data_IF_531390795040
#
_entry.id   IF_531390795040
#
_cell.length_a   1.000
_cell.length_b   1.000
_cell.length_c   1.000
_cell.angle_alpha   90.00
_cell.angle_beta   90.00
_cell.angle_gamma   90.00
#
_symmetry.space_group_name_H-M   'P 1'
#
loop_
_entity.id
_entity.type
_entity.pdbx_description
1 polymer ?
#
# COMPACT_ATOMS: atom_id res chain seq x y z
N UNK A 1 -18.34 1.51 15.01
CA UNK A 1 -17.47 -0.19 16.41
C UNK A 1 -17.20 -0.94 15.30
N UNK A 2 -16.04 -1.28 16.00
CA UNK A 2 -14.96 -3.07 15.68
C UNK A 2 -14.61 -3.38 16.84
N UNK A 3 -14.86 -4.45 16.26
CA UNK A 3 -14.17 -5.59 17.26
C UNK A 3 -13.04 -5.49 18.05
N UNK A 4 -13.97 -6.27 19.71
CA UNK A 4 -12.36 -6.43 20.72
C UNK A 4 -12.22 -7.51 20.37
N UNK A 5 -11.00 -8.46 19.76
CA UNK A 5 -10.03 -9.29 19.94
C UNK A 5 -8.52 -9.04 20.41
N UNK A 6 -8.52 -9.21 21.60
CA UNK A 6 -7.49 -8.77 22.45
C UNK A 6 -6.25 -7.62 21.91
N UNK A 7 -6.55 -6.05 22.67
CA UNK A 7 -5.86 -5.19 22.91
C UNK A 7 -4.70 -5.69 23.58
N UNK A 8 -3.97 -5.77 23.33
CA UNK A 8 -2.30 -6.21 23.68
C UNK A 8 -2.36 -5.79 25.47
N UNK A 9 -1.72 -6.62 26.03
CA UNK A 9 -1.07 -5.65 27.39
C UNK A 9 -0.70 -4.16 27.48
N UNK A 10 -0.11 -3.46 28.35
CA UNK A 10 -0.41 -2.57 28.41
C UNK A 10 1.68 -1.61 27.93
N UNK A 11 1.02 -1.26 27.27
CA UNK A 11 2.46 -0.02 26.43
C UNK A 11 2.96 0.05 25.54
N UNK A 12 3.05 -0.93 24.62
CA UNK A 12 4.10 -0.74 23.01
C UNK A 12 3.08 -0.39 22.07
N UNK A 13 3.59 0.39 21.25
CA UNK A 13 3.14 0.71 19.80
C UNK A 13 4.26 0.94 18.80
N UNK A 14 3.74 0.24 17.41
CA UNK A 14 4.38 0.62 16.38
C UNK A 14 3.91 2.06 15.52
N UNK A 15 5.24 2.81 15.53
CA UNK A 15 5.11 4.06 15.19
C UNK A 15 5.34 4.13 13.47
N UNK A 16 4.49 4.80 12.45
CA UNK A 16 4.56 4.66 11.26
C UNK A 16 4.77 6.25 10.99
N UNK A 17 5.51 6.41 10.46
CA UNK A 17 6.22 7.75 9.93
C UNK A 17 6.52 8.61 8.65
N UNK A 18 5.73 9.11 8.08
CA UNK A 18 6.09 9.20 6.82
C UNK A 18 6.64 10.68 6.68
N UNK A 19 7.64 10.27 5.39
CA UNK A 19 8.92 11.23 5.28
C UNK A 19 8.97 10.99 4.01
N UNK A 20 10.38 11.58 3.03
CA UNK A 20 10.50 11.37 1.52
C UNK A 20 11.80 10.47 1.85
N UNK A 21 12.24 10.12 0.25
CA UNK A 21 13.08 9.40 -0.17
C UNK A 21 14.03 10.06 0.11
N UNK A 22 14.92 11.45 0.41
CA UNK A 22 16.16 11.70 0.09
C UNK A 22 16.37 11.45 2.12
N UNK A 23 15.02 11.52 3.12
CA UNK A 23 14.95 11.60 4.54
C UNK A 23 15.09 10.32 4.86
N UNK A 24 14.38 9.38 3.95
CA UNK A 24 14.78 7.40 3.87
C UNK A 24 16.38 7.39 3.95
N UNK A 25 17.33 8.32 2.98
CA UNK A 25 18.02 7.57 2.20
C UNK A 25 19.33 8.70 3.56
N UNK A 26 18.81 9.35 3.86
CA UNK A 26 20.13 9.95 5.41
C UNK A 26 19.92 9.19 6.24
N UNK A 27 18.52 8.64 6.84
CA UNK A 27 18.13 7.86 7.61
C UNK A 27 18.62 6.39 7.77
N UNK A 28 19.34 5.78 6.34
CA UNK A 28 19.53 4.41 6.03
C UNK A 28 21.18 4.89 6.46
N UNK A 29 21.79 5.74 5.90
CA UNK A 29 22.89 6.06 5.85
C UNK A 29 24.09 5.92 7.16
N UNK A 30 22.77 6.97 7.87
CA UNK A 30 23.26 7.40 8.98
C UNK A 30 23.37 5.67 10.16
N UNK A 31 22.64 4.66 9.71
CA UNK A 31 22.73 3.39 10.39
C UNK A 31 23.50 3.04 9.81
N UNK A 32 23.82 2.45 9.00
CA UNK A 32 24.91 1.98 7.92
C UNK A 32 26.67 2.06 8.88
N UNK A 33 26.56 3.71 9.12
CA UNK A 33 27.37 4.26 9.94
C UNK A 33 27.90 3.41 11.47
N UNK A 34 26.48 3.25 11.73
CA UNK A 34 26.49 2.40 13.67
C UNK A 34 27.06 0.95 12.95
N UNK A 35 27.16 0.27 11.56
CA UNK A 35 26.84 -1.11 11.62
C UNK A 35 28.00 -1.54 10.48
N UNK A 36 28.95 -1.85 11.54
CA UNK A 36 30.08 -2.67 10.40
C UNK A 36 29.78 -3.92 10.32
N UNK A 37 28.63 -4.51 9.91
CA UNK A 37 27.69 -5.69 9.51
C UNK A 37 26.57 -6.18 8.68
N UNK A 38 26.18 -4.61 8.46
CA UNK A 38 25.33 -5.16 7.24
C UNK A 38 25.87 -5.69 5.63
N UNK A 39 25.71 -6.89 5.64
CA UNK A 39 25.96 -7.35 3.72
C UNK A 39 26.10 -6.28 2.89
N UNK A 40 27.40 -6.71 1.97
CA UNK A 40 28.09 -5.57 0.73
C UNK A 40 26.79 -5.94 -0.21
N UNK A 41 25.45 -6.27 -0.18
CA UNK A 41 24.41 -6.26 -1.14
C UNK A 41 23.11 -4.98 -0.96
N UNK A 42 22.58 -4.74 0.61
CA UNK A 42 22.05 -3.47 0.72
C UNK A 42 22.92 -2.50 0.71
N UNK A 43 23.25 -1.81 -0.24
CA UNK A 43 23.61 -0.63 -0.83
C UNK A 43 22.74 0.34 -1.34
N UNK A 44 21.70 0.37 -1.21
CA UNK A 44 20.21 1.39 -2.70
C UNK A 44 19.71 1.23 -1.59
N UNK A 45 18.20 2.11 -1.34
CA UNK A 45 17.31 1.90 -1.10
C UNK A 45 16.22 1.11 -2.06
N UNK A 46 15.36 0.48 -1.76
CA UNK A 46 14.67 -0.05 -2.63
C UNK A 46 12.80 0.12 -1.99
N UNK A 47 12.07 0.59 -2.93
CA UNK A 47 10.57 0.01 -2.12
C UNK A 47 10.04 -1.22 -2.43
N UNK A 48 8.74 -1.15 -2.00
CA UNK A 48 8.75 -2.27 -1.37
C UNK A 48 8.37 -3.49 -2.19
N UNK A 49 8.18 -3.21 -3.64
CA UNK A 49 8.59 -3.49 -5.15
C UNK A 49 9.65 -3.93 -5.37
N UNK A 50 10.96 -3.97 -4.34
CA UNK A 50 12.77 -4.00 -5.11
C UNK A 50 12.52 -2.94 -6.02
N UNK A 51 11.99 -1.84 -6.41
CA UNK A 51 12.47 -1.01 -7.10
C UNK A 51 13.24 0.48 -6.53
N UNK A 52 14.16 1.00 -7.31
CA UNK A 52 15.14 1.91 -6.74
C UNK A 52 13.84 3.51 -6.98
N UNK A 53 13.32 3.90 -5.38
CA UNK A 53 12.69 5.11 -5.64
C UNK A 53 13.48 6.18 -6.08
N UNK A 54 14.66 6.47 -6.05
CA UNK A 54 15.75 7.47 -6.35
C UNK A 54 15.54 7.50 -8.31
N UNK A 55 14.92 6.32 -8.54
CA UNK A 55 15.63 6.23 -10.34
C UNK A 55 14.66 6.24 -10.97
N UNK A 56 12.92 6.13 -10.60
CA UNK A 56 11.76 5.60 -10.78
C UNK A 56 11.95 6.53 -12.73
N UNK A 57 11.05 5.69 -13.46
CA UNK A 57 11.19 6.11 -15.13
C UNK A 57 12.16 5.08 -15.47
N UNK A 58 12.00 4.82 -16.64
CA UNK A 58 12.70 4.55 -18.13
C UNK A 58 13.28 5.43 -18.93
N UNK A 59 13.40 6.58 -18.64
CA UNK A 59 14.02 8.03 -19.15
C UNK A 59 13.34 7.58 -20.75
N UNK A 60 13.68 8.83 -21.95
CA UNK A 60 13.31 9.28 -22.74
C UNK A 60 13.51 8.10 -23.95
N UNK A 61 14.47 6.95 -23.46
CA UNK A 61 14.77 6.13 -24.37
C UNK A 61 13.70 5.21 -25.22
N UNK A 62 12.79 5.42 -24.70
CA UNK A 62 11.69 4.82 -25.44
C UNK A 62 10.31 5.89 -26.03
N UNK A 63 10.75 6.94 -26.29
CA UNK A 63 9.93 8.22 -26.84
C UNK A 63 8.81 8.42 -26.20
N UNK A 64 8.47 8.15 -24.97
CA UNK A 64 7.50 9.02 -24.39
C UNK A 64 8.55 9.86 -23.50
N UNK A 65 7.63 10.97 -22.33
CA UNK A 65 7.76 11.89 -21.36
C UNK A 65 7.87 11.33 -20.06
N UNK A 66 8.28 10.63 -19.55
CA UNK A 66 8.30 10.40 -17.66
C UNK A 66 7.73 11.47 -16.99
N UNK A 67 6.27 11.25 -16.45
CA UNK A 67 5.78 11.63 -15.48
C UNK A 67 5.54 11.18 -14.10
N UNK A 68 5.65 11.92 -12.89
CA UNK A 68 5.47 11.42 -11.95
C UNK A 68 4.47 12.32 -11.10
N UNK A 69 3.73 11.42 -10.06
CA UNK A 69 2.67 12.05 -9.06
C UNK A 69 2.95 11.24 -7.76
N UNK A 70 2.86 12.42 -6.73
CA UNK A 70 2.80 11.99 -5.58
C UNK A 70 1.91 12.20 -4.87
N UNK A 71 1.18 11.11 -4.28
CA UNK A 71 0.27 11.29 -3.54
C UNK A 71 -0.16 12.42 -2.06
N UNK A 72 -0.87 12.95 -2.59
CA UNK A 72 -1.53 13.83 -0.57
C UNK A 72 -1.69 13.39 0.31
N UNK A 73 -2.38 12.24 0.01
CA UNK A 73 -2.13 10.90 1.63
C UNK A 73 -1.89 9.70 1.32
N UNK A 74 -1.80 8.87 1.97
CA UNK A 74 -1.90 7.52 1.88
C UNK A 74 -2.50 6.91 3.48
N UNK A 75 -2.84 5.81 2.94
CA UNK A 75 -3.53 4.50 3.97
C UNK A 75 -2.89 3.24 4.28
N UNK A 76 -2.34 2.84 4.64
CA UNK A 76 -1.99 1.15 5.11
C UNK A 76 -3.36 0.56 5.81
N UNK A 77 -3.76 -0.71 5.22
CA UNK A 77 -4.68 -1.57 5.43
C UNK A 77 -3.96 -2.47 6.14
N UNK A 78 -3.57 -2.33 7.85
CA UNK A 78 -2.34 -3.81 7.93
C UNK A 78 -3.45 -4.72 8.95
N UNK A 79 -3.01 -5.75 8.79
CA UNK A 79 -3.86 -7.04 8.75
C UNK A 79 -3.18 -7.69 9.78
N UNK A 80 -1.79 -7.89 10.10
CA UNK A 80 -0.62 -8.47 10.99
C UNK A 80 0.58 -8.09 11.03
N UNK A 81 1.11 -8.04 12.41
CA UNK A 81 2.74 -7.86 12.20
C UNK A 81 3.08 -8.78 12.83
N UNK A 82 3.83 -9.14 12.67
CA UNK A 82 4.80 -10.28 12.84
C UNK A 82 6.88 -10.05 13.30
N UNK A 83 7.24 -11.15 14.06
CA UNK A 83 8.67 -10.51 13.84
C UNK A 83 9.28 -11.81 13.77
N UNK A 84 10.70 -12.10 13.29
CA UNK A 84 11.41 -12.89 12.86
C UNK A 84 12.72 -12.45 13.98
N UNK A 85 13.25 -13.63 14.10
CA UNK A 85 14.56 -13.71 14.94
C UNK A 85 15.28 -13.75 13.69
N UNK A 86 16.73 -13.44 13.57
CA UNK A 86 17.77 -13.57 12.46
C UNK A 86 18.04 -15.41 12.50
N UNK A 87 18.83 -15.53 11.01
CA UNK A 87 18.72 -17.04 11.42
C UNK A 87 19.91 -17.48 11.99
N UNK A 88 20.73 -16.53 12.45
CA UNK A 88 21.75 -17.16 13.47
C UNK A 88 21.03 -17.78 14.83
N UNK A 89 20.09 -17.15 14.82
CA UNK A 89 18.98 -17.27 16.40
C UNK A 89 18.06 -18.10 16.41
N UNK A 90 17.62 -18.99 15.08
CA UNK A 90 16.78 -20.18 14.41
C UNK A 90 15.90 -19.15 14.18
N UNK A 91 15.36 -18.04 13.52
CA UNK A 91 14.40 -17.69 12.68
C UNK A 91 15.14 -17.77 10.66
N UNK A 92 14.15 -18.00 9.96
CA UNK A 92 14.25 -18.12 8.67
C UNK A 92 15.06 -17.48 7.83
N UNK A 93 15.86 -17.97 6.78
CA UNK A 93 16.68 -17.21 5.92
C UNK A 93 16.10 -16.08 5.13
N UNK A 94 16.41 -15.06 5.30
CA UNK A 94 16.46 -13.69 4.26
C UNK A 94 15.72 -14.30 2.83
N UNK A 95 14.55 -13.79 2.85
CA UNK A 95 13.58 -14.05 1.74
C UNK A 95 12.82 -15.62 1.83
N UNK A 96 12.94 -16.59 2.95
CA UNK A 96 11.99 -17.60 3.22
C UNK A 96 10.89 -16.68 4.11
N UNK A 97 10.87 -15.68 4.89
CA UNK A 97 9.60 -15.78 5.49
C UNK A 97 8.44 -15.56 5.35
N UNK A 98 7.96 -16.46 5.77
CA UNK A 98 6.22 -16.43 5.88
C UNK A 98 5.77 -16.39 7.15
N UNK A 99 3.90 -16.66 7.30
CA UNK A 99 3.57 -16.21 8.79
C UNK A 99 3.57 -17.21 9.50
N UNK A 100 3.83 -18.69 8.94
CA UNK A 100 4.30 -19.90 9.85
C UNK A 100 5.78 -19.83 10.35
N UNK A 101 6.63 -19.58 9.75
CA UNK A 101 7.41 -19.18 10.31
C UNK A 101 7.63 -18.17 11.48
N UNK A 102 6.96 -17.11 11.23
CA UNK A 102 7.52 -16.03 12.25
C UNK A 102 7.58 -16.63 13.87
N UNK A 103 8.26 -16.15 14.76
CA UNK A 103 8.65 -16.35 15.76
C UNK A 103 7.67 -15.75 16.95
N UNK A 104 7.15 -14.50 16.59
CA UNK A 104 6.23 -13.90 17.40
C UNK A 104 5.24 -13.02 17.10
N UNK A 105 3.76 -12.95 17.29
CA UNK A 105 3.08 -12.04 16.99
C UNK A 105 2.86 -10.88 17.44
N UNK A 106 2.97 -9.98 16.87
CA UNK A 106 2.79 -8.35 17.17
C UNK A 106 1.16 -8.02 17.65
N UNK A 107 0.76 -8.23 16.69
CA UNK A 107 -0.75 -7.83 16.57
C UNK A 107 -1.34 -8.27 15.40
N UNK A 108 -2.50 -9.33 15.43
CA UNK A 108 -3.21 -10.23 14.50
C UNK A 108 -4.98 -9.64 14.67
N UNK A 109 -5.37 -9.13 13.30
CA UNK A 109 -6.50 -8.50 13.47
C UNK A 109 -7.68 -9.62 12.20
N UNK A 110 -9.00 -9.76 13.06
CA UNK A 110 -9.73 -10.86 11.95
C UNK A 110 -11.18 -10.47 12.56
N UNK A 111 -11.78 -10.73 11.66
CA UNK A 111 -13.25 -10.61 11.21
C UNK A 111 -14.14 -11.07 11.90
N UNK A 112 -14.89 -10.84 12.87
CA UNK A 112 -15.43 -12.38 13.56
C UNK A 112 -16.62 -12.72 12.80
N UNK A 113 -16.95 -12.25 11.41
CA UNK A 113 -18.32 -12.35 9.93
C UNK A 113 -17.48 -13.55 8.97
N UNK A 114 -16.23 -13.43 9.04
CA UNK A 114 -15.65 -14.45 8.20
C UNK A 114 -14.75 -15.40 8.48
N UNK A 115 -14.68 -16.49 7.89
CA UNK A 115 -13.90 -17.45 8.34
C UNK A 115 -12.42 -16.88 8.99
N UNK A 116 -12.15 -17.82 10.43
CA UNK A 116 -10.35 -17.65 11.04
C UNK A 116 -9.54 -17.96 10.00
N UNK A 117 -9.35 -18.51 8.51
CA UNK A 117 -9.11 -18.80 7.56
C UNK A 117 -8.18 -17.46 6.51
N UNK A 118 -9.31 -16.60 6.53
CA UNK A 118 -9.54 -15.97 5.19
C UNK A 118 -8.02 -14.52 6.14
N UNK A 119 -6.80 -14.57 5.14
CA UNK A 119 -6.26 -13.40 5.33
C UNK A 119 -6.88 -12.24 5.12
N UNK A 120 -6.07 -11.15 6.12
CA UNK A 120 -6.74 -10.13 5.74
C UNK A 120 -8.07 -9.48 6.31
N UNK A 121 -9.03 -10.57 7.17
CA UNK A 121 -9.95 -10.59 7.46
C UNK A 121 -10.49 -9.62 8.03
N UNK A 122 -9.96 -9.22 9.08
CA UNK A 122 -10.05 -7.66 9.36
C UNK A 122 -8.49 -7.02 9.14
N UNK A 123 -8.63 -5.69 9.76
CA UNK A 123 -7.81 -4.99 9.46
C UNK A 123 -7.76 -3.45 10.07
N UNK A 124 -6.24 -2.63 10.16
CA UNK A 124 -6.88 -1.30 10.92
C UNK A 124 -5.88 -0.22 9.37
N UNK A 125 -6.95 0.72 9.58
CA UNK A 125 -6.37 1.59 8.79
C UNK A 125 -5.13 2.46 9.09
N UNK A 126 -3.88 2.55 8.64
CA UNK A 126 -2.66 3.58 9.11
C UNK A 126 -2.52 4.61 8.19
N UNK A 127 -3.37 5.89 8.53
CA UNK A 127 -3.23 6.99 7.23
C UNK A 127 -2.21 8.05 8.01
N UNK A 128 -1.85 8.40 6.78
CA UNK A 128 -0.48 9.66 7.06
C UNK A 128 -0.20 10.39 5.73
N UNK A 129 -0.12 11.82 5.89
CA UNK A 129 -0.58 13.11 5.52
C UNK A 129 1.15 14.11 5.41
N UNK A 130 1.47 14.61 4.24
CA UNK A 130 2.49 15.60 4.73
C UNK A 130 1.62 16.52 4.86
N UNK A 131 2.89 17.34 5.05
CA UNK A 131 2.55 18.73 5.75
C UNK A 131 2.18 19.00 6.92
N UNK A 132 1.56 18.18 7.78
CA UNK A 132 1.18 18.33 8.73
C UNK A 132 1.41 17.09 9.49
N UNK A 133 2.32 18.04 10.88
CA UNK A 133 3.03 17.22 11.40
C UNK A 133 2.02 15.98 12.87
N UNK A 134 0.97 16.38 12.89
CA UNK A 134 -0.14 15.68 13.60
C UNK A 134 -0.06 14.49 13.23
N UNK A 135 -0.14 14.21 11.37
CA UNK A 135 -0.59 13.26 10.69
C UNK A 135 0.25 12.52 9.90
N UNK A 136 1.56 13.39 10.11
CA UNK A 136 2.51 12.97 9.43
C UNK A 136 2.88 11.55 9.82
N UNK A 137 2.23 10.70 11.18
CA UNK A 137 2.60 10.16 12.48
C UNK A 137 1.40 9.17 12.34
N UNK A 138 1.95 7.88 12.74
CA UNK A 138 0.25 7.07 13.18
C UNK A 138 0.92 6.19 14.43
N UNK A 139 0.46 5.75 15.45
CA UNK A 139 0.78 4.93 16.60
C UNK A 139 -0.10 3.78 16.67
N UNK A 140 0.32 2.41 16.10
CA UNK A 140 -0.31 1.31 16.16
C UNK A 140 -0.10 0.40 17.18
N UNK A 141 -1.07 0.47 18.12
CA UNK A 141 -1.17 -0.80 19.47
C UNK A 141 -0.58 -2.13 19.05
N UNK A 142 0.65 -2.65 19.77
CA UNK A 142 0.87 -3.58 19.57
C UNK A 142 1.24 -4.45 20.87
N UNK A 143 1.87 -5.90 20.90
CA UNK A 143 2.32 -6.60 21.88
C UNK A 143 3.72 -6.32 21.79
N UNK A 144 4.25 -6.20 23.08
CA UNK A 144 5.94 -6.07 23.25
C UNK A 144 6.92 -6.99 22.53
N UNK A 145 7.69 -7.24 22.61
CA UNK A 145 8.21 -7.68 21.83
C UNK A 145 8.79 -8.79 23.58
N UNK A 146 9.22 -9.53 23.82
CA UNK A 146 9.92 -10.22 24.97
C UNK A 146 11.31 -9.82 25.28
N UNK A 147 11.19 -8.95 26.17
CA UNK A 147 12.46 -8.27 26.96
C UNK A 147 13.44 -9.30 26.98
N UNK A 148 13.49 -10.47 27.25
CA UNK A 148 14.75 -11.55 27.11
C UNK A 148 14.71 -12.06 25.70
N UNK A 149 15.58 -11.70 24.62
CA UNK A 149 16.18 -12.34 23.42
C UNK A 149 15.07 -11.16 22.31
N UNK A 150 15.44 -10.07 22.51
CA UNK A 150 14.72 -9.12 22.16
C UNK A 150 16.03 -8.64 20.58
N UNK A 151 17.63 -8.88 21.03
CA UNK A 151 18.19 -8.65 20.67
C UNK A 151 18.53 -9.82 19.38
N UNK A 152 17.65 -11.33 19.55
CA UNK A 152 17.51 -11.74 18.78
C UNK A 152 16.54 -11.76 17.20
N UNK A 153 16.13 -10.24 17.40
CA UNK A 153 14.82 -10.07 16.68
C UNK A 153 15.89 -9.25 15.91
N UNK A 154 15.67 -9.33 14.32
CA UNK A 154 16.10 -8.63 13.20
C UNK A 154 15.33 -8.15 11.91
N UNK A 155 14.02 -8.66 11.91
CA UNK A 155 12.84 -8.30 10.81
C UNK A 155 11.60 -8.51 11.16
N UNK A 156 10.68 -7.44 11.15
CA UNK A 156 9.12 -7.10 10.97
C UNK A 156 8.80 -7.68 10.10
N UNK A 157 7.56 -8.57 9.67
CA UNK A 157 6.85 -9.01 8.77
C UNK A 157 5.42 -7.98 8.85
N UNK A 158 5.15 -7.77 7.80
CA UNK A 158 3.92 -6.50 7.71
C UNK A 158 2.93 -6.62 6.61
N UNK A 159 1.61 -8.04 7.02
CA UNK A 159 0.53 -8.21 6.34
C UNK A 159 -0.06 -7.14 6.29
N UNK A 160 -0.38 -6.30 4.42
CA UNK A 160 -1.40 -5.52 4.50
C UNK A 160 -2.38 -5.93 3.66
N UNK A 161 -3.46 -5.30 3.65
CA UNK A 161 -4.85 -5.49 2.74
C UNK A 161 -4.67 -5.07 1.33
N UNK A 162 -4.05 -3.71 1.67
CA UNK A 162 -3.59 -3.04 0.33
C UNK A 162 -2.93 -1.78 0.93
N UNK A 163 -2.22 -0.97 0.05
CA UNK A 163 -1.93 0.58 0.20
C UNK A 163 -2.74 1.18 -0.67
N UNK A 164 -3.57 1.82 -0.18
CA UNK A 164 -4.25 3.16 -0.39
C UNK A 164 -3.54 4.34 -0.10
N UNK A 165 -3.95 5.27 -2.10
CA UNK A 165 -3.14 6.38 -2.10
C UNK A 165 -4.55 7.28 -2.48
N UNK A 166 -4.29 8.63 -2.08
CA UNK A 166 -5.31 9.85 -2.58
C UNK A 166 -4.48 11.00 -3.07
N UNK A 167 -5.05 11.09 -4.52
CA UNK A 167 -4.65 12.03 -5.44
C UNK A 167 -5.02 13.83 -5.26
N UNK A 168 -4.60 14.61 -5.32
CA UNK A 168 -5.12 15.96 -5.32
C UNK A 168 -5.51 16.11 -6.83
N UNK A 169 -7.04 16.54 -6.59
CA UNK A 169 -7.56 17.42 -7.57
C UNK A 169 -6.89 18.05 -8.94
N UNK A 170 -6.10 18.83 -8.31
CA UNK A 170 -4.82 19.70 -9.53
C UNK A 170 -4.06 19.04 -9.99
N UNK A 171 -3.88 17.72 -9.58
CA UNK A 171 -2.95 16.68 -10.20
C UNK A 171 -3.82 15.35 -10.98
N UNK A 172 -5.09 14.82 -10.44
CA UNK A 172 -5.69 14.15 -10.52
C UNK A 172 -7.25 14.64 -10.48
N UNK A 173 -7.61 14.90 -12.34
CA UNK A 173 -9.15 16.05 -12.55
C UNK A 173 -10.05 15.07 -12.16
N UNK A 174 -9.77 13.08 -12.88
CA UNK A 174 -11.05 12.53 -12.50
C UNK A 174 -11.48 12.01 -11.41
N UNK A 175 -12.44 12.40 -10.75
CA UNK A 175 -12.66 12.45 -9.08
C UNK A 175 -12.38 11.23 -9.50
N UNK A 176 -13.15 10.15 -9.79
CA UNK A 176 -13.16 8.06 -9.71
C UNK A 176 -11.94 8.08 -9.33
N UNK A 177 -10.49 8.41 -9.84
CA UNK A 177 -9.29 8.23 -10.27
C UNK A 177 -7.95 8.19 -8.68
N UNK A 178 -9.29 8.88 -7.05
CA UNK A 178 -8.92 9.84 -7.02
C UNK A 178 -8.16 8.92 -5.86
N UNK A 179 -8.79 7.86 -5.35
CA UNK A 179 -8.45 6.82 -4.16
C UNK A 179 -8.15 5.66 -4.83
N UNK A 180 -6.87 5.40 -5.34
CA UNK A 180 -6.15 4.05 -5.53
C UNK A 180 -5.83 2.99 -4.41
N UNK A 181 -6.09 1.80 -4.88
CA UNK A 181 -6.01 0.49 -3.60
C UNK A 181 -5.02 0.06 -4.72
N UNK A 182 -3.48 -0.39 -4.04
CA UNK A 182 -2.68 -1.57 -4.20
C UNK A 182 -2.86 -2.95 -3.75
N UNK A 183 -3.39 -3.58 -4.05
CA UNK A 183 -3.93 -4.88 -3.48
C UNK A 183 -2.78 -6.02 -3.19
N UNK A 184 -2.23 -6.05 -2.08
CA UNK A 184 -1.99 -6.91 -1.86
C UNK A 184 -1.99 -8.72 -1.09
N UNK A 185 -3.41 -8.32 -0.27
CA UNK A 185 -3.64 -9.78 0.51
C UNK A 185 -5.30 -9.08 0.18
N UNK A 186 -6.10 -10.00 -0.26
CA UNK A 186 -7.21 -9.95 -0.82
C UNK A 186 -8.14 -10.97 0.39
N UNK A 187 -9.05 -10.70 1.01
CA UNK A 187 -9.81 -12.17 1.56
C UNK A 187 -10.43 -12.14 0.70
N UNK A 188 -10.02 -13.75 0.39
CA UNK A 188 -10.88 -14.67 -0.46
C UNK A 188 -12.30 -15.21 0.33
N UNK A 189 -13.82 -14.49 -0.28
CA UNK A 189 -14.88 -15.26 0.23
C UNK A 189 -15.31 -16.61 -0.53
N UNK A 190 -15.85 -17.38 -0.02
CA UNK A 190 -15.93 -18.45 -1.19
C UNK A 190 -17.03 -18.80 -2.09
N UNK A 191 -17.93 -17.16 -2.07
CA UNK A 191 -19.34 -16.85 -2.32
C UNK A 191 -19.25 -15.95 -3.71
N UNK A 192 -18.63 -15.68 -4.62
CA UNK A 192 -18.74 -15.12 -5.70
C UNK A 192 -17.55 -15.30 -6.37
N UNK A 193 -16.62 -15.80 -7.44
CA UNK A 193 -16.12 -15.91 -8.31
C UNK A 193 -15.24 -15.25 -9.66
N UNK A 194 -16.34 -14.39 -10.50
CA UNK A 194 -16.15 -13.99 -11.24
C UNK A 194 -15.81 -12.21 -11.42
N UNK A 195 -15.36 -11.63 -10.40
CA UNK A 195 -14.66 -10.50 -10.81
C UNK A 195 -14.31 -9.88 -9.10
N UNK A 196 -13.27 -10.67 -9.23
CA UNK A 196 -12.67 -10.77 -7.32
C UNK A 196 -10.97 -10.03 -7.57
N UNK A 197 -11.25 -8.95 -7.05
CA UNK A 197 -9.98 -7.93 -6.48
C UNK A 197 -8.91 -9.01 -6.37
N UNK A 198 -7.93 -9.17 -6.98
CA UNK A 198 -6.57 -10.18 -6.83
C UNK A 198 -5.18 -9.07 -6.58
N UNK A 199 -4.63 -9.69 -5.24
CA UNK A 199 -3.13 -9.89 -5.30
C UNK A 199 -2.37 -8.74 -6.91
N UNK A 200 -2.04 -7.58 -6.83
CA UNK A 200 -1.34 -7.26 -7.85
C UNK A 200 -2.51 -6.29 -8.53
N UNK A 201 -3.76 -6.34 -8.12
CA UNK A 201 -4.59 -5.19 -9.06
C UNK A 201 -4.69 -3.98 -8.31
N UNK A 202 -4.71 -3.22 -9.47
CA UNK A 202 -4.93 -1.42 -9.02
C UNK A 202 -6.53 -1.56 -8.75
N UNK A 203 -7.06 -1.12 -7.61
CA UNK A 203 -8.29 -0.85 -7.97
C UNK A 203 -8.57 0.34 -7.39
N UNK A 204 -9.58 1.55 -7.64
CA UNK A 204 -10.10 2.34 -7.08
C UNK A 204 -11.30 2.48 -6.03
N UNK A 205 -11.76 3.33 -5.59
CA UNK A 205 -13.33 3.54 -4.35
C UNK A 205 -13.80 4.10 -4.98
N UNK A 206 -14.63 3.39 -5.46
CA UNK A 206 -16.12 4.75 -5.93
C UNK A 206 -17.10 4.63 -4.66
N UNK A 207 -17.50 6.19 -4.25
CA UNK A 207 -18.61 6.37 -3.62
C UNK A 207 -19.73 6.23 -3.86
N UNK A 208 -21.29 6.12 -3.15
CA UNK A 208 -22.44 5.84 -3.10
C UNK A 208 -22.99 7.45 -3.31
N UNK A 209 -23.65 7.66 -4.10
CA UNK A 209 -24.43 9.01 -3.86
C UNK A 209 -25.32 9.52 -2.43
N UNK A 210 -25.10 8.54 -1.53
CA UNK A 210 -25.04 8.84 0.14
C UNK A 210 -24.40 9.22 0.56
N UNK A 211 -22.87 9.21 0.36
CA UNK A 211 -21.91 9.49 1.33
C UNK A 211 -21.41 10.93 0.76
N UNK A 212 -20.61 11.35 2.10
CA UNK A 212 -20.77 12.44 2.13
C UNK A 212 -19.71 13.19 0.74
N UNK A 213 -19.95 14.15 0.07
CA UNK A 213 -19.42 14.89 -1.23
C UNK A 213 -17.72 15.25 -0.53
N UNK A 214 -17.23 15.28 0.40
CA UNK A 214 -15.94 15.99 0.30
C UNK A 214 -15.23 15.00 0.86
N UNK A 215 -15.47 13.32 0.46
CA UNK A 215 -14.92 11.78 0.14
C UNK A 215 -14.37 12.23 -1.32
N UNK A 216 -15.21 12.76 -2.05
CA UNK A 216 -14.78 12.98 -3.61
C UNK A 216 -13.34 13.88 -4.12
N UNK A 217 -13.58 14.88 -2.47
CA UNK A 217 -12.56 15.94 -3.19
C UNK A 217 -11.40 16.33 -1.87
N UNK A 218 -11.18 15.54 -1.42
CA UNK A 218 -10.47 15.20 0.16
C UNK A 218 -9.93 14.18 0.55
N UNK A 219 -9.00 13.87 0.92
CA UNK A 219 -8.59 12.76 1.68
C UNK A 219 -9.32 12.39 2.95
N UNK A 220 -10.66 12.64 3.23
CA UNK A 220 -11.41 12.36 4.51
C UNK A 220 -11.76 10.96 5.07
N UNK A 221 -11.91 10.14 3.95
CA UNK A 221 -11.65 8.53 4.39
C UNK A 221 -10.61 8.33 4.72
N UNK A 222 -9.28 8.76 4.86
CA UNK A 222 -8.55 8.41 5.77
C UNK A 222 -8.25 9.40 6.56
N UNK A 223 -8.88 10.66 6.82
CA UNK A 223 -9.04 11.49 8.16
C UNK A 223 -10.37 11.90 8.21
N UNK A 224 -11.33 11.35 8.59
CA UNK A 224 -12.66 11.96 8.90
C UNK A 224 -12.70 13.00 9.97
N UNK A 225 -12.13 12.89 10.94
CA UNK A 225 -11.85 13.61 11.88
C UNK A 225 -11.75 15.24 11.49
N UNK A 226 -10.62 15.52 10.43
CA UNK A 226 -10.32 16.96 9.59
C UNK A 226 -11.30 17.00 8.73
N UNK A 227 -12.03 16.70 8.38
CA UNK A 227 -12.93 17.08 6.96
C UNK A 227 -14.38 17.44 7.33
N UNK A 228 -14.78 16.00 8.42
CA UNK A 228 -16.59 15.85 8.63
C UNK A 228 -16.84 15.99 9.75
N UNK A 229 -17.99 16.89 10.32
CA UNK A 229 -17.98 16.66 11.61
C UNK A 229 -18.56 15.50 12.30
N UNK A 230 -18.87 14.83 13.52
CA UNK A 230 -19.01 14.09 14.43
C UNK A 230 -20.37 13.47 13.33
N UNK A 231 -21.45 14.02 13.47
CA UNK A 231 -23.15 13.95 12.68
C UNK A 231 -22.52 13.33 11.43
N UNK A 232 -21.73 13.78 10.27
CA UNK A 232 -21.37 13.39 8.98
C UNK A 232 -19.96 12.33 8.89
N UNK A 233 -19.55 11.76 10.24
CA UNK A 233 -18.68 10.83 10.08
C UNK A 233 -19.57 9.08 9.93
N UNK A 234 -20.70 9.75 9.91
CA UNK A 234 -21.84 8.44 9.68
C UNK A 234 -21.47 6.99 8.41
N UNK A 235 -21.71 5.87 8.23
CA UNK A 235 -21.29 4.67 7.61
C UNK A 235 -21.74 5.57 6.32
N UNK A 236 -20.39 5.37 5.52
CA UNK A 236 -20.03 5.92 4.35
C UNK A 236 -20.28 4.23 3.50
N UNK A 237 -20.81 4.48 2.30
CA UNK A 237 -20.43 3.45 1.10
C UNK A 237 -20.27 3.67 0.07
N UNK A 238 -18.85 2.27 -0.68
CA UNK A 238 -18.09 2.76 -1.50
C UNK A 238 -18.02 0.78 -2.09
N UNK A 239 -17.84 1.08 -3.28
CA UNK A 239 -17.62 -0.05 -4.59
C UNK A 239 -16.28 0.45 -4.96
N UNK A 240 -15.33 -1.11 -5.01
CA UNK A 240 -14.23 -1.34 -5.24
C UNK A 240 -14.38 -1.82 -7.41
N UNK A 241 -13.40 -0.81 -7.59
CA UNK A 241 -14.08 -0.87 -9.48
C UNK A 241 -12.05 -0.85 -9.59
N UNK A 242 -12.12 -2.33 -10.53
CA UNK A 242 -11.05 -2.62 -11.36
C UNK A 242 -10.78 -1.18 -12.93
N UNK A 243 -9.69 -0.99 -13.45
CA UNK A 243 -9.09 -0.45 -14.26
C UNK A 243 -8.95 -1.24 -15.19
N UNK A 244 -9.55 -0.90 -16.82
CA UNK A 244 -9.20 -1.27 -17.66
C UNK A 244 -8.21 -0.78 -18.61
N UNK A 245 -7.10 -1.15 -18.76
CA UNK A 245 -6.24 -0.64 -19.38
C UNK A 245 -5.62 -0.33 -20.66
N UNK A 246 -7.17 -0.56 -21.61
CA UNK A 246 -7.18 0.09 -22.88
C UNK A 246 -7.81 1.32 -22.94
N UNK A 247 -9.10 1.53 -22.46
CA UNK A 247 -9.96 2.24 -21.90
C UNK A 247 -9.85 3.42 -21.16
N UNK A 248 -8.89 2.85 -20.55
CA UNK A 248 -8.72 3.95 -18.52
C UNK A 248 -9.80 3.98 -18.43
N UNK A 249 -11.44 3.10 -18.56
CA UNK A 249 -12.71 3.14 -17.98
C UNK A 249 -12.48 2.06 -16.64
N UNK A 250 -13.97 1.70 -16.38
CA UNK A 250 -14.03 0.80 -14.93
C UNK A 250 -14.27 -0.40 -15.68
N UNK A 251 -14.15 -1.78 -15.50
CA UNK A 251 -14.75 -2.98 -15.28
C UNK A 251 -16.09 -3.81 -14.99
N UNK A 252 -16.60 -4.37 -15.62
CA UNK A 252 -17.77 -4.65 -15.16
C UNK A 252 -17.90 -6.11 -15.17
N UNK A 253 -18.73 -7.03 -14.25
CA UNK A 253 -18.77 -8.30 -14.84
C UNK A 253 -20.31 -7.85 -15.28
N UNK A 254 -20.66 -9.39 -16.02
CA UNK A 254 -22.31 -9.38 -16.32
C UNK A 254 -23.32 -8.11 -15.91
N UNK A 255 -23.68 -7.09 -16.33
CA UNK A 255 -24.30 -6.31 -15.50
C UNK A 255 -24.88 -5.03 -16.39
N UNK A 256 -25.34 -3.61 -15.76
CA UNK A 256 -25.19 -2.49 -16.30
C UNK A 256 -23.51 -1.30 -16.07
N UNK A 257 -23.25 -1.39 -17.31
CA UNK A 257 -22.24 -0.90 -17.75
C UNK A 257 -22.05 1.20 -17.08
N UNK A 258 -22.98 1.44 -16.26
CA UNK A 258 -23.50 2.39 -15.71
C UNK A 258 -23.64 2.66 -14.53
N UNK A 259 -23.56 1.54 -13.72
CA UNK A 259 -23.48 1.16 -12.52
C UNK A 259 -22.82 2.04 -11.40
N UNK A 260 -21.71 2.28 -12.07
CA UNK A 260 -20.90 3.76 -11.43
C UNK A 260 -21.19 4.42 -11.30
N UNK A 261 -22.11 5.39 -12.59
CA UNK A 261 -22.37 6.65 -12.72
C UNK A 261 -22.76 7.36 -11.48
N UNK A 262 -24.06 6.33 -10.62
CA UNK A 262 -24.76 6.96 -9.37
C UNK A 262 -23.97 7.65 -8.38
N UNK A 263 -22.65 7.63 -8.34
CA UNK A 263 -21.30 8.07 -6.91
C UNK A 263 -21.70 9.26 -7.42
N UNK A 264 -20.87 9.62 -5.35
CA UNK A 264 -20.52 11.43 -5.57
C UNK A 264 -19.11 11.55 -6.49
N UNK A 265 -18.19 10.14 -6.82
CA UNK A 265 -17.00 10.41 -7.42
C UNK A 265 -17.63 9.82 -8.82
N UNK A 266 -18.01 9.97 -9.68
CA UNK A 266 -18.52 9.21 -10.68
C UNK A 266 -17.63 8.95 -11.77
N UNK A 267 -17.38 8.03 -12.49
CA UNK A 267 -16.81 8.05 -13.94
C UNK A 267 -17.32 8.38 -14.41
N UNK A 268 -16.47 8.72 -15.95
CA UNK A 268 -16.76 9.79 -17.35
C UNK A 268 -17.24 8.93 -18.57
N UNK A 269 -16.64 7.86 -18.41
CA UNK A 269 -16.80 6.92 -20.07
C UNK A 269 -17.75 5.95 -19.39
N UNK A 270 -18.20 5.36 -20.01
CA UNK A 270 -18.62 3.65 -19.93
C UNK A 270 -17.86 2.63 -19.09
N UNK A 271 -18.63 1.92 -18.81
CA UNK A 271 -17.44 1.02 -18.20
C UNK A 271 -17.46 0.02 -19.19
N UNK A 272 -16.29 -1.35 -19.46
CA UNK A 272 -15.46 -1.84 -19.76
C UNK A 272 -16.34 -3.30 -20.00
N UNK A 273 -16.85 -4.00 -20.42
CA UNK A 273 -17.61 -5.88 -19.79
C UNK A 273 -16.43 -6.58 -19.69
N UNK A 274 -15.97 -7.29 -18.53
CA UNK A 274 -14.64 -8.02 -18.06
C UNK A 274 -14.90 -9.25 -19.11
N UNK A 275 -13.82 -9.64 -19.87
CA UNK A 275 -13.77 -10.67 -20.30
C UNK A 275 -12.26 -11.20 -20.09
N UNK A 276 -11.68 -10.78 -19.90
CA UNK A 276 -10.29 -11.22 -19.25
C UNK A 276 -8.96 -10.75 -17.88
N UNK A 277 -8.39 -11.58 -17.34
CA UNK A 277 -7.30 -11.34 -16.26
C UNK A 277 -6.64 -9.48 -16.98
N UNK A 278 -6.01 -9.86 -18.88
CA UNK A 278 -4.94 -9.40 -18.72
C UNK A 278 -5.26 -7.63 -19.40
N UNK A 279 -6.93 -7.25 -18.91
CA UNK A 279 -7.50 -6.01 -18.95
C UNK A 279 -7.36 -5.47 -17.82
N UNK A 280 -6.97 -6.30 -16.47
CA UNK A 280 -7.15 -5.33 -15.58
C UNK A 280 -5.23 -4.42 -15.13
N UNK A 281 -5.43 -3.67 -14.79
CA UNK A 281 -4.58 -2.27 -14.58
C UNK A 281 -3.43 -3.33 -13.38
N UNK A 282 -2.37 -3.38 -13.47
CA UNK A 282 -1.94 -3.72 -12.67
C UNK A 282 -0.62 -3.46 -11.93
N UNK A 283 -0.34 -3.18 -11.08
CA UNK A 283 1.51 -2.59 -10.23
C UNK A 283 2.31 -3.18 -10.19
N UNK A 284 3.19 -2.83 -10.13
CA UNK A 284 4.72 -3.55 -9.99
C UNK A 284 4.60 -3.84 -8.83
N UNK A 285 4.50 -5.17 -8.83
CA UNK A 285 4.87 -6.00 -7.06
C UNK A 285 6.08 -5.97 -7.42
N UNK A 286 6.76 -6.79 -5.79
CA UNK A 286 8.12 -7.72 -5.78
C UNK A 286 7.88 -9.02 -6.63
N UNK A 287 8.84 -9.62 -7.23
CA UNK A 287 8.76 -10.58 -8.15
C UNK A 287 8.31 -11.98 -7.04
N UNK A 288 8.48 -12.05 -5.98
CA UNK A 288 7.70 -13.09 -5.15
C UNK A 288 5.86 -12.97 -4.69
N UNK A 289 5.71 -11.53 -5.47
CA UNK A 289 4.10 -11.68 -4.81
C UNK A 289 3.19 -12.26 -6.29
N UNK A 290 3.79 -12.59 -6.93
CA UNK A 290 2.93 -13.14 -8.18
C UNK A 290 3.35 -14.94 -8.35
N UNK A 291 4.31 -15.36 -7.53
CA UNK A 291 5.01 -16.43 -7.30
C UNK A 291 4.24 -17.22 -6.30
N UNK A 292 3.38 -16.74 -5.63
CA UNK A 292 2.63 -17.46 -4.14
C UNK A 292 1.59 -17.48 -4.20
N UNK A 293 0.54 -18.46 -3.98
CA UNK A 293 -0.84 -18.78 -3.92
C UNK A 293 -1.40 -18.24 -3.40
N UNK A 294 -2.52 -17.44 -4.39
CA UNK A 294 -3.37 -16.39 -3.91
C UNK A 294 -3.90 -16.63 -2.04
N UNK A 295 -4.00 -17.49 -1.80
CA UNK A 295 -4.65 -17.99 -0.33
C UNK A 295 -3.29 -18.19 0.86
N UNK A 296 -2.09 -17.57 0.16
CA UNK A 296 -1.06 -18.10 0.92
C UNK A 296 -0.79 -16.36 0.95
N UNK A 297 -0.46 -15.65 2.85
CA UNK A 297 -0.20 -14.19 2.64
C UNK A 297 1.22 -13.88 2.12
N UNK A 298 0.98 -12.89 1.30
CA UNK A 298 1.99 -12.46 1.36
C UNK A 298 2.74 -10.92 2.61
N UNK A 299 3.35 -11.42 2.79
CA UNK A 299 4.34 -10.55 4.06
C UNK A 299 5.25 -9.56 3.56
N UNK A 300 4.95 -8.66 3.98
CA UNK A 300 6.45 -7.31 3.51
C UNK A 300 7.28 -7.34 4.60
N UNK A 301 8.41 -7.77 4.45
CA UNK A 301 9.60 -8.12 5.36
C UNK A 301 10.69 -7.01 5.23
N UNK A 302 10.23 -5.68 6.65
CA UNK A 302 11.08 -4.90 6.56
C UNK A 302 12.47 -4.98 8.14
N UNK A 303 13.79 -4.59 7.53
CA UNK A 303 14.60 -4.85 8.28
C UNK A 303 14.22 -4.26 9.41
N UNK A 304 14.25 -4.50 10.52
CA UNK A 304 14.66 -4.32 12.28
C UNK A 304 15.70 -4.37 12.98
N UNK A 305 15.75 -3.77 14.04
CA UNK A 305 17.25 -3.57 14.88
C UNK A 305 16.45 -2.97 16.10
N UNK A 306 16.49 -4.02 17.05
CA UNK A 306 15.71 -4.00 18.35
C UNK A 306 16.95 -3.06 18.86
N UNK A 307 16.27 -1.77 19.39
CA UNK A 307 16.77 -0.68 20.47
C UNK A 307 17.53 -0.87 21.95
N UNK A 308 18.28 -0.73 22.36
CA UNK A 308 18.81 -1.05 23.89
C UNK A 308 17.27 -0.12 24.42
N UNK A 309 17.02 -1.21 25.64
CA UNK A 309 15.84 -0.78 26.33
C UNK A 309 16.29 0.43 27.01
N UNK A 310 16.03 1.92 26.77
CA UNK A 310 16.36 3.06 27.18
C UNK A 310 16.33 2.75 28.94
N UNK A 311 17.03 3.60 29.50
CA UNK A 311 17.22 3.42 31.07
C UNK A 311 15.98 3.81 32.04
N UNK A 312 14.56 3.78 31.26
CA UNK A 312 13.13 4.44 32.00
C UNK A 312 12.11 3.64 31.87
N UNK A 313 12.81 2.40 31.49
CA UNK A 313 12.03 0.99 31.38
C UNK A 313 10.51 1.54 30.26
N UNK A 314 10.67 2.49 28.97
CA UNK A 314 9.92 2.41 28.20
C UNK A 314 9.74 1.20 27.69
N UNK A 315 8.50 0.86 27.13
CA UNK A 315 7.92 -0.86 26.34
C UNK A 315 9.03 -0.30 24.77
N UNK A 316 9.66 -0.74 24.25
CA UNK A 316 10.41 -0.52 22.59
C UNK A 316 9.11 -0.39 21.96
N UNK A 317 9.77 0.36 21.03
CA UNK A 317 8.94 1.48 20.20
C UNK A 317 9.44 0.57 18.82
N UNK A 318 8.85 0.15 17.61
CA UNK A 318 8.65 -0.19 16.27
C UNK A 318 8.66 0.73 15.88
N UNK A 319 9.35 1.60 15.11
CA UNK A 319 9.59 2.63 14.35
C UNK A 319 9.81 2.02 12.50
N UNK A 320 8.79 3.03 11.96
CA UNK A 320 8.83 2.84 10.13
C UNK A 320 8.99 4.01 9.67
N UNK A 321 9.82 4.48 9.24
CA UNK A 321 9.59 5.71 8.59
C UNK A 321 8.92 4.88 7.10
N UNK A 322 8.20 5.83 6.56
CA UNK A 322 7.47 5.58 5.15
C UNK A 322 7.58 6.93 4.18
N UNK A 323 8.12 6.65 2.90
CA UNK A 323 8.00 7.45 1.40
C UNK A 323 7.25 7.03 1.04
N UNK A 324 6.36 7.58 -0.10
CA UNK A 324 5.60 7.88 -0.92
C UNK A 324 5.62 8.63 -1.71
N UNK A 325 7.13 9.10 -2.39
CA UNK A 325 7.04 9.83 -3.41
C UNK A 325 7.10 9.60 -4.78
N UNK A 326 6.91 10.46 -5.54
CA UNK A 326 6.68 9.85 -7.25
C UNK A 326 5.74 8.21 -7.34
N UNK A 327 4.86 8.19 -6.23
CA UNK A 327 4.10 6.52 -6.01
C UNK A 327 3.53 6.51 -7.83
N UNK A 328 3.00 7.57 -8.47
CA UNK A 328 2.66 7.20 -9.83
C UNK A 328 3.31 7.64 -10.87
N UNK A 329 3.63 6.68 -11.90
CA UNK A 329 4.41 7.40 -13.00
C UNK A 329 4.06 7.05 -13.69
N UNK A 330 3.94 7.57 -15.41
CA UNK A 330 3.19 7.51 -16.39
C UNK A 330 3.93 8.16 -17.33
N UNK A 331 3.64 7.34 -18.97
CA UNK A 331 4.50 7.83 -20.18
C UNK A 331 3.64 8.51 -20.44
N UNK A 332 3.63 9.74 -21.30
CA UNK A 332 2.70 10.44 -21.79
C UNK A 332 3.36 11.69 -22.59
N UNK A 333 3.24 11.60 -23.72
CA UNK A 333 4.25 12.57 -24.68
C UNK A 333 2.92 14.27 -24.94
N UNK A 334 1.75 14.22 -24.08
CA UNK A 334 0.80 15.29 -24.24
C UNK A 334 1.79 16.85 -23.78
N UNK A 335 2.58 16.93 -23.03
CA UNK A 335 3.30 17.79 -22.21
C UNK A 335 1.97 18.83 -21.19
N UNK A 336 1.21 17.95 -20.81
CA UNK A 336 0.08 18.85 -19.89
C UNK A 336 1.00 18.82 -18.48
N UNK A 337 1.16 17.56 -18.03
CA UNK A 337 1.68 16.63 -16.86
C UNK A 337 0.29 16.87 -15.59
N UNK A 338 -0.61 16.26 -16.80
CA UNK A 338 -1.91 15.74 -15.75
C UNK A 338 -2.18 14.73 -16.43
N UNK A 339 -1.99 13.46 -15.03
CA UNK A 339 -2.71 11.87 -14.93
C UNK A 339 -4.07 11.93 -15.58
N UNK A 340 -4.46 11.78 -16.95
CA UNK A 340 -5.92 11.81 -17.46
C UNK A 340 -6.76 10.43 -18.08
N UNK A 341 -6.24 9.67 -17.85
CA UNK A 341 -6.35 7.96 -18.64
C UNK A 341 -7.75 7.66 -18.72
N UNK A 342 -8.67 8.16 -18.43
CA UNK A 342 -10.17 8.72 -18.91
C UNK A 342 -10.28 9.25 -20.18
N UNK A 343 -9.98 10.69 -20.59
CA UNK A 343 -10.03 11.54 -20.93
C UNK A 343 -8.86 11.26 -22.33
N UNK A 344 -7.91 11.05 -21.78
CA UNK A 344 -6.49 10.80 -22.83
C UNK A 344 -6.29 9.73 -22.64
N UNK A 345 -5.80 9.49 -24.18
CA UNK A 345 -5.45 8.19 -24.59
C UNK A 345 -3.85 7.70 -24.64
N UNK A 346 -3.33 9.10 -24.60
CA UNK A 346 -1.59 9.72 -23.84
C UNK A 346 -1.35 8.51 -22.75
N UNK A 347 -2.17 8.92 -21.94
CA UNK A 347 -1.83 8.43 -20.03
C UNK A 347 -2.28 7.45 -20.00
N UNK A 348 -2.38 6.23 -20.84
CA UNK A 348 -3.24 5.04 -20.62
C UNK A 348 -1.60 3.80 -21.41
N UNK A 349 -1.57 2.70 -20.08
CA UNK A 349 -0.74 2.07 -20.22
C UNK A 349 -1.09 0.73 -21.64
N UNK A 350 -0.22 0.20 -22.25
CA UNK A 350 -0.09 -0.32 -23.11
C UNK A 350 0.55 -2.01 -22.46
N UNK A 351 1.09 -2.26 -21.36
CA UNK A 351 1.15 -3.23 -20.66
C UNK A 351 0.54 -4.43 -20.38
N UNK A 352 0.44 -5.41 -20.05
CA UNK A 352 -0.65 -6.46 -19.76
C UNK A 352 -0.22 -6.82 -18.87
N UNK A 353 0.78 -7.10 -17.88
CA UNK A 353 0.96 -7.09 -16.52
C UNK A 353 1.69 -6.42 -16.17
N UNK A 354 1.83 -6.46 -14.29
CA UNK A 354 2.89 -5.27 -14.15
C UNK A 354 4.24 -5.47 -14.00
N UNK A 355 4.67 -6.97 -14.07
CA UNK A 355 6.03 -6.96 -14.70
C UNK A 355 6.23 -6.62 -15.81
N UNK A 356 5.38 -6.79 -16.84
CA UNK A 356 5.85 -6.32 -18.58
C UNK A 356 5.55 -4.39 -18.12
N UNK A 357 5.34 -3.79 -17.37
CA UNK A 357 5.13 -2.43 -17.09
C UNK A 357 6.47 -2.51 -16.75
N UNK A 358 7.58 -0.73 -17.28
CA UNK A 358 8.98 -1.13 -17.28
C UNK A 358 10.18 -2.04 -17.86
N UNK A 359 9.70 -3.43 -18.23
CA UNK A 359 10.92 -4.64 -18.92
C UNK A 359 11.01 -4.23 -19.91
N UNK A 360 9.71 -3.55 -21.26
CA UNK A 360 9.78 -3.55 -22.20
C UNK A 360 10.12 -1.64 -22.55
N UNK A 361 11.20 -1.13 -22.67
CA UNK A 361 11.08 0.72 -23.00
C UNK A 361 10.12 0.89 -24.07
N UNK A 362 9.99 0.23 -24.67
CA UNK A 362 9.07 0.71 -26.34
C UNK A 362 7.67 0.65 -25.85
N UNK A 363 7.20 0.80 -24.72
CA UNK A 363 5.51 1.02 -24.65
C UNK A 363 5.69 2.15 -23.46
N UNK A 364 3.81 2.48 -23.52
CA UNK A 364 3.95 3.44 -22.61
C UNK A 364 2.82 2.77 -21.31
N UNK A 365 4.50 2.93 -20.48
CA UNK A 365 4.17 2.75 -18.93
C UNK A 365 2.92 3.14 -18.05
N UNK A 366 2.77 2.99 -17.03
CA UNK A 366 1.45 3.51 -16.16
C UNK A 366 1.58 2.75 -15.00
N UNK A 367 2.52 3.05 -13.24
CA UNK A 367 2.80 2.30 -12.95
C UNK A 367 2.74 2.88 -11.41
N UNK A 368 1.55 2.50 -10.49
CA UNK A 368 1.88 2.49 -9.24
C UNK A 368 2.79 1.98 -8.72
N UNK A 369 3.42 2.24 -7.70
CA UNK A 369 5.05 1.85 -6.88
C UNK A 369 4.48 1.49 -5.45
N UNK A 370 5.05 0.68 -4.98
CA UNK A 370 5.08 0.73 -3.38
C UNK A 370 5.27 1.79 -2.78
N UNK A 371 5.60 1.95 -1.48
CA UNK A 371 5.92 3.02 -0.75
C UNK A 371 6.99 1.77 0.04
N UNK A 372 8.64 3.24 -0.06
CA UNK A 372 9.91 2.49 0.20
C UNK A 372 9.31 2.71 2.12
N UNK A 373 9.73 1.43 2.72
CA UNK A 373 9.62 1.55 4.22
C UNK A 373 10.63 1.12 5.12
N UNK A 374 11.50 2.33 5.82
CA UNK A 374 12.55 1.35 6.94
C UNK A 374 12.42 1.45 8.04
N UNK A 375 12.11 0.06 8.98
CA UNK A 375 12.25 -0.45 10.01
C UNK A 375 13.07 0.22 10.90
N UNK A 376 12.79 0.63 12.38
CA UNK A 376 13.96 1.27 13.73
C UNK A 376 13.18 0.85 14.21
N UNK A 377 14.44 1.32 15.49
CA UNK A 377 13.75 1.61 16.97
C UNK A 377 13.93 2.62 17.47
N UNK A 378 12.86 2.72 18.46
CA UNK A 378 13.14 3.90 19.36
C UNK A 378 13.54 3.73 20.84
#
# INVERSE_FOLDING_TARGET
MLALGMFGGPGSTAEFRLTNTVGLNNARMARSQAYRMIPRGATQLTDLGGEDPENYGDGAGDGFTDNFLTPAAVSMEVCQLVAYKSEANGGPARGAETLENANFTLMKLSSPYMEVSDICSGFTPVALKGGDSTKSSYQLPILALPEEGMEEYDRIGIVLRSFSYYFDPADLPENSYRYVDLILNHPQTPVVQNMMVKRGDVAVKLFSMNSNPLYATTPAMFFPDLYLNPGEMSSFGFSVQLIDIVTGGFLYDNGDANVGFNGINAFEIPGTGFNSEMQKLKFKGPATLEAQDEKTPYVLVVDFTPGTSGENGSSAKLGFDVSVDNVLFWDSNDGNGVYSPQRNVADRTNAVSGTDNLTNAARQNVIFHLPTMLGNSE
#
